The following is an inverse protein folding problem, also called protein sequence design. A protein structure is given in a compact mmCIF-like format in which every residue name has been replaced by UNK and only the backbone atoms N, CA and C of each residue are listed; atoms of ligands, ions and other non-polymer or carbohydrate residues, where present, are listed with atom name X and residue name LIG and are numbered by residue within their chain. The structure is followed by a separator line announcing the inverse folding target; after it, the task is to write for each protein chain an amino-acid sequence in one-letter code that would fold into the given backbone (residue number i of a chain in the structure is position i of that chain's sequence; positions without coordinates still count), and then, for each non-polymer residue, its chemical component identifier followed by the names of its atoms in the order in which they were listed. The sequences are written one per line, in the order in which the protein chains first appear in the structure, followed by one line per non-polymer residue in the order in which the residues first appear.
data_IF_408224694123
#
_entry.id   IF_408224694123
#
_cell.length_a   1.000
_cell.length_b   1.000
_cell.length_c   1.000
_cell.angle_alpha   90.00
_cell.angle_beta   90.00
_cell.angle_gamma   90.00
#
_symmetry.space_group_name_H-M   'P 1'
#
loop_
_entity.id
_entity.type
_entity.pdbx_description
1 polymer ?
#
# COMPACT_ATOMS: atom_id res chain seq x y z
N UNK A 1 -13.14 -0.23 10.68
CA UNK A 1 -13.59 -2.00 11.20
C UNK A 1 -13.37 -2.67 12.51
N UNK A 2 -14.66 -3.45 12.92
CA UNK A 2 -14.01 -3.84 14.32
C UNK A 2 -13.55 -5.60 14.05
N UNK A 3 -12.72 -5.49 14.81
CA UNK A 3 -11.72 -6.82 14.24
C UNK A 3 -11.63 -7.38 16.51
N UNK A 4 -12.93 -7.99 16.33
CA UNK A 4 -12.49 -8.62 17.83
C UNK A 4 -12.24 -10.39 17.92
N UNK A 5 -12.04 -11.04 16.54
CA UNK A 5 -11.67 -12.89 16.26
C UNK A 5 -10.66 -12.83 15.67
N UNK A 6 -9.72 -13.55 15.85
CA UNK A 6 -8.49 -13.73 15.17
C UNK A 6 -9.21 -14.34 13.49
N UNK A 7 -7.90 -13.33 12.70
CA UNK A 7 -7.85 -13.56 11.42
C UNK A 7 -7.70 -15.27 10.54
N UNK A 8 -8.92 -15.79 10.40
CA UNK A 8 -8.70 -17.10 9.55
C UNK A 8 -8.03 -17.25 8.13
N UNK A 9 -8.52 -17.77 6.77
CA UNK A 9 -7.94 -17.40 5.85
C UNK A 9 -9.04 -16.51 5.00
N UNK A 10 -7.94 -15.21 4.30
CA UNK A 10 -7.78 -13.76 3.85
C UNK A 10 -7.19 -14.20 2.60
N UNK A 11 -8.50 -13.17 1.99
CA UNK A 11 -7.72 -12.80 0.63
C UNK A 11 -6.29 -12.47 0.29
N UNK A 12 -6.10 -11.56 1.84
CA UNK A 12 -4.45 -11.13 1.77
C UNK A 12 -2.95 -12.57 1.61
N UNK A 13 -3.87 -13.55 2.18
CA UNK A 13 -2.79 -15.10 2.02
C UNK A 13 -2.10 -15.08 0.63
N UNK A 14 -3.03 -15.02 -0.30
CA UNK A 14 -3.07 -15.04 -1.64
C UNK A 14 -1.37 -14.53 -1.82
N UNK A 15 -0.95 -13.58 -1.52
CA UNK A 15 0.61 -12.54 -1.68
C UNK A 15 0.86 -12.22 -3.11
N UNK A 16 -0.43 -11.75 -3.74
CA UNK A 16 -0.28 -11.60 -5.00
C UNK A 16 0.13 -10.08 -5.50
N UNK A 17 -0.27 -9.25 -4.35
CA UNK A 17 -0.01 -7.79 -4.79
C UNK A 17 0.52 -7.37 -3.32
N UNK A 18 0.01 -8.07 -2.09
CA UNK A 18 0.24 -8.06 -0.93
C UNK A 18 1.77 -8.37 -0.69
N UNK A 19 2.44 -7.71 -0.04
CA UNK A 19 3.82 -8.52 0.25
C UNK A 19 5.30 -7.98 -0.79
N UNK A 20 4.73 -7.69 -2.08
CA UNK A 20 5.64 -7.50 -2.92
C UNK A 20 6.43 -6.45 -2.84
N UNK A 21 7.62 -5.82 -2.83
CA UNK A 21 8.32 -5.08 -3.25
C UNK A 21 8.17 -3.99 -4.61
N UNK A 22 7.17 -3.34 -4.68
CA UNK A 22 5.99 -2.69 -5.23
C UNK A 22 7.15 -1.28 -5.07
N UNK A 23 6.92 -0.43 -6.42
CA UNK A 23 7.20 0.84 -6.60
C UNK A 23 6.04 1.67 -5.87
N UNK A 24 6.76 3.11 -4.79
CA UNK A 24 5.65 3.50 -4.49
C UNK A 24 4.92 4.27 -5.44
N UNK A 25 3.47 4.57 -5.31
CA UNK A 25 2.83 4.83 -6.09
C UNK A 25 2.76 6.45 -6.46
N UNK A 26 2.75 6.98 -5.78
CA UNK A 26 3.58 8.66 -5.75
C UNK A 26 4.80 8.76 -5.83
N UNK A 27 6.00 7.95 -6.24
CA UNK A 27 7.07 8.17 -5.92
C UNK A 27 7.61 9.46 -6.69
N UNK A 28 7.16 8.84 -8.10
CA UNK A 28 7.89 9.97 -9.08
C UNK A 28 7.51 11.53 -8.50
N UNK A 29 6.21 11.48 -8.35
CA UNK A 29 5.32 12.71 -8.45
C UNK A 29 6.24 14.14 -6.85
N UNK A 30 6.51 12.90 -6.10
CA UNK A 30 7.24 13.55 -5.06
C UNK A 30 8.52 13.70 -4.99
N UNK A 31 9.50 12.93 -5.96
CA UNK A 31 10.86 13.61 -6.01
C UNK A 31 10.95 14.18 -7.41
N UNK A 32 10.02 14.70 -8.36
CA UNK A 32 10.36 15.61 -9.38
C UNK A 32 9.96 16.43 -8.83
N UNK A 33 9.16 17.28 -7.92
CA UNK A 33 8.68 18.24 -7.57
C UNK A 33 7.12 18.39 -8.43
N UNK A 34 6.35 17.43 -8.52
CA UNK A 34 5.27 17.14 -9.63
C UNK A 34 3.91 17.08 -8.45
N UNK A 35 3.91 16.93 -7.23
CA UNK A 35 3.49 16.19 -6.11
C UNK A 35 2.62 17.91 -5.79
N UNK A 36 1.20 17.54 -6.01
CA UNK A 36 0.18 19.02 -5.08
C UNK A 36 0.78 19.11 -3.48
N UNK A 37 1.49 20.12 -3.56
CA UNK A 37 1.56 20.33 -1.95
C UNK A 37 3.27 20.06 -1.59
N UNK A 38 4.26 20.50 -1.90
CA UNK A 38 5.41 20.87 -1.26
C UNK A 38 6.35 22.11 -1.40
N UNK A 39 5.08 22.72 -0.64
CA UNK A 39 5.68 24.35 -0.45
C UNK A 39 5.41 24.48 1.36
#
# INVERSE_FOLDING_TARGET
MKFDTPATTNPIDQLRVVGQPLDRIDGRLKTTGHAPLCL
#
